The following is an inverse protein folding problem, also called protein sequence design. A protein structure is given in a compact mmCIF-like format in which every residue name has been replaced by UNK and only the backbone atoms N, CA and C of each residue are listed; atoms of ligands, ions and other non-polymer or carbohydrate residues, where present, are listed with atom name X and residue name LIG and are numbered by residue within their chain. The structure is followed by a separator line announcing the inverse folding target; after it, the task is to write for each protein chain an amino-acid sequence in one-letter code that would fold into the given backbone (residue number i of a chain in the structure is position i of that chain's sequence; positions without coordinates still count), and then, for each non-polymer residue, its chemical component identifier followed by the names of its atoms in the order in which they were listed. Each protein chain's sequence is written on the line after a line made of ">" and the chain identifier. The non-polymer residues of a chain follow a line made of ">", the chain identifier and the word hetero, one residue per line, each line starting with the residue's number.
data_IF_025416812216
#
_entry.id   IF_025416812216
#
_cell.length_a   1.000
_cell.length_b   1.000
_cell.length_c   1.000
_cell.angle_alpha   90.00
_cell.angle_beta   90.00
_cell.angle_gamma   90.00
#
_symmetry.space_group_name_H-M   'P 1'
#
loop_
_entity.id
_entity.type
_entity.pdbx_description
1 polymer ?
#
# COMPACT_ATOMS: atom_id res chain seq x y z
N UNK A 1 0.13 -12.15 1.51
CA UNK A 1 -0.74 -11.81 2.07
C UNK A 1 -1.28 -11.79 3.42
N UNK A 2 -0.17 -11.21 4.36
CA UNK A 2 -0.97 -11.11 6.09
C UNK A 2 -2.94 -11.00 5.94
N UNK A 3 -3.38 -11.60 6.83
CA UNK A 3 -4.69 -11.88 7.22
C UNK A 3 -5.46 -11.07 8.55
N UNK A 4 -4.10 -10.51 9.55
CA UNK A 4 -4.52 -9.66 10.69
C UNK A 4 -3.31 -8.33 11.23
N UNK A 5 -3.50 -7.66 11.55
CA UNK A 5 -2.81 -6.44 11.36
C UNK A 5 -1.77 -7.10 11.90
N UNK A 6 -1.56 -7.93 13.42
CA UNK A 6 0.07 -8.44 13.80
C UNK A 6 1.02 -8.92 12.35
N UNK A 7 0.34 -9.45 11.96
CA UNK A 7 0.75 -10.00 10.64
C UNK A 7 1.66 -9.09 9.63
N UNK A 8 0.87 -8.26 9.64
CA UNK A 8 0.96 -6.89 8.36
C UNK A 8 2.35 -6.29 8.96
N UNK A 9 2.06 -6.34 10.50
CA UNK A 9 3.24 -5.24 11.25
C UNK A 9 4.43 -6.20 11.28
N UNK A 10 4.35 -7.17 11.25
CA UNK A 10 5.73 -8.30 11.58
C UNK A 10 6.19 -8.00 9.87
N UNK A 11 5.45 -8.31 9.09
CA UNK A 11 6.46 -8.15 7.56
C UNK A 11 6.67 -7.18 7.17
N UNK A 12 5.62 -5.83 7.53
CA UNK A 12 6.72 -4.54 7.27
C UNK A 12 7.40 -3.80 7.92
N UNK A 13 7.75 -4.39 9.20
CA UNK A 13 8.84 -3.90 9.89
C UNK A 13 10.15 -4.51 10.01
N UNK A 14 9.96 -5.56 8.79
CA UNK A 14 10.97 -6.44 8.10
C UNK A 14 11.84 -6.34 6.78
N UNK A 15 11.05 -5.01 6.18
CA UNK A 15 11.59 -4.45 5.07
C UNK A 15 11.91 -3.24 5.58
N UNK A 16 11.55 -2.49 6.45
CA UNK A 16 11.86 -1.02 6.66
C UNK A 16 12.47 -0.90 7.53
N UNK A 17 13.89 0.08 7.52
CA UNK A 17 15.09 0.37 8.86
C UNK A 17 14.24 0.86 9.81
N UNK A 18 14.78 0.28 11.11
CA UNK A 18 14.31 0.66 12.66
C UNK A 18 13.91 2.18 12.39
N UNK A 19 15.15 3.16 12.07
CA UNK A 19 15.42 4.45 12.20
C UNK A 19 14.09 5.32 11.71
N UNK A 20 13.66 4.48 10.25
CA UNK A 20 12.56 5.14 9.70
C UNK A 20 11.17 4.54 9.97
N UNK A 21 11.11 3.91 11.01
CA UNK A 21 9.36 3.21 11.16
C UNK A 21 8.84 3.87 11.36
N UNK A 22 8.67 5.19 12.44
CA UNK A 22 7.93 6.31 12.95
C UNK A 22 7.86 7.27 11.62
N UNK A 23 8.47 7.44 10.76
CA UNK A 23 8.41 8.10 9.40
C UNK A 23 7.59 7.23 8.17
N UNK A 24 7.69 5.92 8.15
CA UNK A 24 6.89 5.27 7.28
C UNK A 24 5.48 5.05 7.97
N UNK A 25 5.38 5.08 9.33
CA UNK A 25 4.10 5.13 10.09
C UNK A 25 3.11 5.83 9.24
N UNK A 26 3.59 7.52 9.68
CA UNK A 26 2.81 8.65 8.84
C UNK A 26 2.77 8.57 7.26
N UNK A 27 3.70 8.20 6.94
CA UNK A 27 3.89 8.14 5.18
C UNK A 27 2.29 6.90 4.83
N UNK A 28 1.99 5.36 5.75
CA UNK A 28 1.24 5.06 5.27
C UNK A 28 -0.02 5.66 5.46
N UNK A 29 -0.35 5.88 6.74
CA UNK A 29 -1.76 6.89 7.79
C UNK A 29 -1.97 7.77 6.67
N UNK A 30 -1.00 8.77 6.34
CA UNK A 30 -1.18 9.86 5.69
C UNK A 30 -1.64 9.44 3.79
N UNK A 31 -0.92 8.59 3.47
CA UNK A 31 -1.60 8.04 1.89
C UNK A 31 -2.72 7.55 1.91
N UNK A 32 -3.16 6.46 2.72
CA UNK A 32 -4.52 5.59 3.21
C UNK A 32 -5.34 6.89 3.46
N UNK A 33 -5.07 8.10 3.89
CA UNK A 33 -6.02 8.82 4.41
C UNK A 33 -6.54 9.69 3.17
N UNK A 34 -5.70 10.34 2.58
CA UNK A 34 -5.99 11.74 1.41
C UNK A 34 -5.41 10.78 0.10
N UNK A 35 -5.04 10.15 -0.33
CA UNK A 35 -4.69 9.40 -1.39
C UNK A 35 -5.43 7.64 -1.61
N UNK A 36 -4.81 6.81 -0.92
CA UNK A 36 -5.54 5.68 -1.13
C UNK A 36 -6.82 5.81 -0.23
N UNK A 37 -7.81 6.44 -0.40
CA UNK A 37 -9.35 6.73 0.38
C UNK A 37 -9.65 5.05 -0.19
N UNK A 38 -10.85 4.62 1.05
CA UNK A 38 -11.15 2.84 1.07
C UNK A 38 -12.41 3.57 -0.26
N UNK A 39 -13.09 4.27 -0.24
CA UNK A 39 -14.28 4.86 -1.38
C UNK A 39 -13.09 5.63 -2.56
N UNK A 40 -12.96 5.13 -3.39
CA UNK A 40 -12.51 5.58 -4.78
C UNK A 40 -11.35 6.57 -4.95
N UNK A 41 -10.10 5.33 -4.32
CA UNK A 41 -8.94 5.98 -4.12
C UNK A 41 -8.16 6.57 -5.53
N UNK A 42 -7.55 7.63 -5.13
CA UNK A 42 -6.79 8.77 -5.98
C UNK A 42 -6.12 8.28 -7.07
N UNK A 43 -6.04 7.12 -7.68
CA UNK A 43 -4.71 6.29 -8.45
C UNK A 43 -4.29 7.13 -9.09
N UNK A 44 -4.67 8.21 -10.20
CA UNK A 44 -4.18 9.59 -11.18
C UNK A 44 -3.12 10.11 -10.20
N UNK A 45 -3.02 10.48 -9.49
CA UNK A 45 -2.35 11.03 -8.37
C UNK A 45 -1.18 10.28 -7.60
N UNK A 46 -1.50 9.06 -7.98
CA UNK A 46 -0.70 8.43 -6.23
C UNK A 46 0.60 8.23 -6.90
N UNK A 47 1.92 8.62 -6.46
CA UNK A 47 2.83 8.51 -7.22
C UNK A 47 3.31 6.86 -7.06
N UNK A 48 2.81 6.04 -5.86
CA UNK A 48 2.93 4.50 -6.07
C UNK A 48 2.14 3.41 -6.97
N UNK A 49 1.73 4.15 -7.87
CA UNK A 49 0.98 3.55 -9.14
C UNK A 49 1.80 2.40 -10.15
N UNK A 50 2.76 2.97 -9.92
CA UNK A 50 3.41 2.11 -11.02
C UNK A 50 3.59 0.34 -10.29
N UNK A 51 3.60 0.43 -8.94
CA UNK A 51 3.95 -0.80 -7.77
C UNK A 51 2.71 -0.95 -7.09
N UNK A 52 1.63 -0.48 -7.22
CA UNK A 52 0.13 -0.59 -7.37
C UNK A 52 -0.61 -2.18 -7.41
N UNK A 53 -0.42 -3.03 -7.17
CA UNK A 53 -1.30 -4.32 -7.37
C UNK A 53 -2.64 -3.95 -7.78
N UNK A 54 -3.06 -3.44 -6.53
CA UNK A 54 -4.90 -2.74 -7.00
C UNK A 54 -5.10 -2.43 -8.30
N UNK A 55 -4.20 -1.21 -8.69
CA UNK A 55 -3.95 -0.11 -9.88
C UNK A 55 -3.97 -1.28 -10.94
N UNK A 56 -3.03 -2.14 -10.99
CA UNK A 56 -2.20 -3.16 -12.09
C UNK A 56 -3.57 -3.71 -12.68
N UNK A 57 -4.37 -4.48 -11.68
CA UNK A 57 -5.63 -5.42 -11.74
C UNK A 57 -6.89 -3.93 -12.52
N UNK A 58 -6.88 -2.88 -11.63
CA UNK A 58 -8.43 -2.65 -12.47
C UNK A 58 -7.94 -1.96 -13.52
N UNK A 59 -6.68 -1.36 -13.97
CA UNK A 59 -6.79 -1.07 -15.12
C UNK A 59 -6.48 -1.97 -16.41
N UNK A 60 -5.58 -3.01 -16.17
CA UNK A 60 -5.75 -4.03 -17.07
C UNK A 60 -6.48 -5.14 -17.09
N UNK A 61 -7.64 -5.42 -16.59
CA UNK A 61 -9.11 -6.18 -16.23
C UNK A 61 -8.68 -7.71 -16.84
N UNK A 62 -7.04 -8.03 -16.95
CA UNK A 62 -6.64 -9.33 -16.64
C UNK A 62 -5.40 -9.59 -15.56
N UNK A 63 -6.26 -11.09 -14.82
CA UNK A 63 -5.25 -11.92 -13.93
C UNK A 63 -4.23 -12.29 -14.98
N UNK A 64 -3.06 -11.98 -14.47
CA UNK A 64 -2.18 -12.27 -14.57
C UNK A 64 -1.82 -12.74 -13.03
N UNK A 65 -2.08 -13.86 -12.56
CA UNK A 65 -1.12 -15.36 -11.78
C UNK A 65 -1.36 -14.65 -10.50
N UNK A 66 -2.32 -14.44 -9.55
CA UNK A 66 -1.70 -15.85 -7.85
C UNK A 66 -2.74 -16.56 -8.18
#
# INVERSE_FOLDING_TARGET
>A
NAKTPLEVEKELVKHIPKGLLSKAHHWLILHGRYVCTARKPKCEECGLREYCQYYGYKVNGNLTRL
#
